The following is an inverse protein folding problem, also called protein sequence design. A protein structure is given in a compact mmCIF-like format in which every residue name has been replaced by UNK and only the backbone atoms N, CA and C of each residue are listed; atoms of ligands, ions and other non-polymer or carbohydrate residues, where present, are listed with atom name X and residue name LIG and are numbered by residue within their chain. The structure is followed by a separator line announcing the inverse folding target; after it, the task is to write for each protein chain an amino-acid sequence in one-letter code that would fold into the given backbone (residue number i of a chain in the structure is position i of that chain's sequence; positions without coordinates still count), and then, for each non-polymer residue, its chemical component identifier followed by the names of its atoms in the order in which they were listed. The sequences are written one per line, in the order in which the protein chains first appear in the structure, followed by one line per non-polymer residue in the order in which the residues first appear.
data_IF_136586237223
#
_entry.id   IF_136586237223
#
_cell.length_a   1.000
_cell.length_b   1.000
_cell.length_c   1.000
_cell.angle_alpha   90.00
_cell.angle_beta   90.00
_cell.angle_gamma   90.00
#
_symmetry.space_group_name_H-M   'P 1'
#
loop_
_entity.id
_entity.type
_entity.pdbx_description
1 polymer ?
#
# COMPACT_ATOMS: atom_id res chain seq x y z
N UNK A 1 34.54 17.45 4.20
CA UNK A 1 33.15 17.01 4.58
C UNK A 1 33.82 15.13 4.92
N UNK A 2 33.39 14.56 5.89
CA UNK A 2 33.64 13.27 6.31
C UNK A 2 32.78 12.31 4.80
N UNK A 3 33.47 11.21 4.24
CA UNK A 3 32.68 10.54 3.24
C UNK A 3 32.68 9.18 4.26
N UNK A 4 31.35 8.65 3.92
CA UNK A 4 30.77 7.37 5.05
C UNK A 4 30.35 6.50 3.42
N UNK A 5 30.77 5.55 3.84
CA UNK A 5 29.78 3.80 3.26
C UNK A 5 28.66 4.20 3.87
N UNK A 6 27.84 3.11 2.96
CA UNK A 6 26.68 2.32 3.75
C UNK A 6 27.02 1.60 5.20
N UNK A 7 28.23 0.94 4.99
CA UNK A 7 28.51 0.24 6.25
C UNK A 7 28.89 0.58 7.58
N UNK A 8 29.83 2.00 7.00
CA UNK A 8 30.19 2.93 8.30
C UNK A 8 28.88 3.62 9.14
N UNK A 9 27.99 3.68 8.21
CA UNK A 9 27.05 4.67 8.38
C UNK A 9 26.01 3.98 9.57
N UNK A 10 26.19 2.84 9.21
CA UNK A 10 25.41 1.35 10.00
C UNK A 10 25.79 1.51 11.61
N UNK A 11 27.12 2.22 11.62
CA UNK A 11 27.76 1.76 13.15
C UNK A 11 26.96 3.26 14.08
N UNK A 12 26.30 4.18 13.47
CA UNK A 12 26.13 5.05 14.11
C UNK A 12 24.53 5.16 13.80
N UNK A 13 24.11 4.12 15.18
CA UNK A 13 22.59 3.45 15.29
C UNK A 13 22.04 3.84 16.35
N UNK A 14 22.65 5.14 17.11
CA UNK A 14 22.29 5.48 18.63
C UNK A 14 22.12 4.35 19.53
N UNK A 15 22.74 2.99 19.35
CA UNK A 15 22.91 2.29 20.41
C UNK A 15 24.37 2.21 21.30
N UNK A 16 24.22 1.78 22.53
CA UNK A 16 25.22 1.98 23.52
C UNK A 16 25.92 3.56 23.49
N UNK A 17 25.06 4.59 23.46
CA UNK A 17 25.29 5.98 23.58
C UNK A 17 25.76 6.03 22.44
N UNK A 18 25.79 5.76 21.05
CA UNK A 18 26.67 5.77 20.14
C UNK A 18 25.82 7.19 19.36
N UNK A 19 26.44 7.80 18.41
CA UNK A 19 25.76 8.87 17.81
C UNK A 19 24.85 8.83 16.72
N UNK A 20 23.74 9.34 16.59
CA UNK A 20 22.72 9.23 15.47
C UNK A 20 22.61 9.34 14.04
N UNK A 21 23.16 8.92 13.78
CA UNK A 21 23.45 9.56 11.88
C UNK A 21 22.43 9.03 10.86
N UNK A 22 21.97 9.85 10.27
CA UNK A 22 21.17 9.26 8.88
C UNK A 22 21.39 9.93 7.74
N UNK A 23 21.38 9.46 6.53
CA UNK A 23 21.30 9.96 5.24
C UNK A 23 19.89 10.39 4.51
N UNK A 24 20.29 11.60 3.55
CA UNK A 24 18.99 11.34 2.96
C UNK A 24 19.90 12.35 1.53
N UNK A 25 19.86 12.05 0.66
CA UNK A 25 19.94 12.21 -1.08
C UNK A 25 21.75 12.37 -0.63
N UNK A 26 22.35 11.33 -0.28
CA UNK A 26 23.97 11.58 -0.15
C UNK A 26 24.79 12.42 0.94
N UNK A 27 23.65 13.12 1.45
CA UNK A 27 24.12 13.70 3.03
C UNK A 27 23.61 13.15 4.41
N UNK A 28 24.99 13.35 5.19
CA UNK A 28 24.52 12.73 6.21
C UNK A 28 24.43 14.03 7.23
N UNK A 29 23.87 13.87 8.09
CA UNK A 29 22.90 14.55 9.27
C UNK A 29 23.21 13.70 10.69
N UNK A 30 23.55 14.63 11.79
CA UNK A 30 23.90 14.24 12.93
C UNK A 30 21.98 14.80 13.70
N UNK A 31 21.52 13.66 14.15
CA UNK A 31 20.32 14.04 14.63
C UNK A 31 20.36 13.51 16.28
N UNK A 32 21.56 13.09 16.93
CA UNK A 32 21.59 12.53 18.28
C UNK A 32 21.02 13.61 19.09
N UNK A 33 21.00 15.03 18.93
CA UNK A 33 20.41 15.75 19.44
C UNK A 33 18.41 15.76 19.75
N UNK A 34 18.15 15.33 18.56
CA UNK A 34 16.55 15.18 18.17
C UNK A 34 15.72 14.48 19.54
N UNK A 35 14.65 14.64 20.26
CA UNK A 35 14.34 14.28 21.10
C UNK A 35 13.48 12.68 20.66
N UNK A 36 13.21 12.87 18.94
CA UNK A 36 12.48 12.14 18.25
C UNK A 36 12.89 11.25 17.72
N UNK A 37 14.70 11.06 18.16
CA UNK A 37 15.68 9.91 17.54
C UNK A 37 16.35 9.01 18.80
N UNK A 38 15.59 9.37 19.77
CA UNK A 38 16.02 9.04 21.29
C UNK A 38 16.22 7.33 21.04
N UNK A 39 17.37 6.92 21.29
CA UNK A 39 17.79 5.30 21.17
C UNK A 39 18.29 5.22 19.53
N UNK A 40 18.47 6.10 18.32
CA UNK A 40 18.56 5.61 17.12
C UNK A 40 17.03 5.50 16.43
N UNK A 41 15.60 5.12 16.96
CA UNK A 41 14.36 4.93 16.49
C UNK A 41 13.76 5.86 16.36
N UNK A 42 13.18 6.68 15.48
CA UNK A 42 12.09 7.72 14.87
C UNK A 42 10.97 7.17 14.88
N UNK A 43 9.97 7.08 15.40
CA UNK A 43 8.73 6.67 15.11
C UNK A 43 7.76 5.46 15.39
N UNK A 44 8.87 4.34 16.79
CA UNK A 44 9.30 3.23 16.31
C UNK A 44 9.41 2.25 14.74
N UNK A 45 9.80 3.09 13.43
CA UNK A 45 9.83 2.46 12.20
C UNK A 45 11.23 3.17 11.51
N UNK A 46 11.70 4.41 11.96
CA UNK A 46 12.55 4.43 11.14
C UNK A 46 13.72 4.68 11.84
N UNK A 47 14.96 3.40 11.67
CA UNK A 47 15.94 3.16 12.32
C UNK A 47 17.13 4.38 11.71
N UNK A 48 18.09 4.82 13.08
CA UNK A 48 19.38 5.42 12.47
C UNK A 48 20.53 4.57 11.43
N UNK A 49 21.58 5.29 11.76
CA UNK A 49 22.55 4.10 10.66
C UNK A 49 22.44 4.23 9.11
N UNK A 50 21.39 4.60 8.27
CA UNK A 50 20.41 4.28 7.33
C UNK A 50 20.72 5.22 6.31
N UNK A 51 20.25 4.79 4.90
CA UNK A 51 19.65 5.72 4.17
C UNK A 51 18.05 6.42 4.07
N UNK A 52 17.80 7.34 4.84
CA UNK A 52 16.31 7.16 4.65
C UNK A 52 15.65 8.28 3.31
N UNK A 53 16.52 8.33 2.41
CA UNK A 53 16.17 9.03 1.19
C UNK A 53 14.48 9.29 0.98
N UNK A 54 13.87 7.30 0.90
CA UNK A 54 13.34 6.77 0.03
C UNK A 54 11.99 7.66 1.12
N UNK A 55 12.04 7.00 2.80
CA UNK A 55 11.45 7.34 3.49
C UNK A 55 10.71 8.53 3.76
N UNK A 56 11.83 9.61 3.73
CA UNK A 56 11.19 10.64 3.91
C UNK A 56 10.27 11.38 3.40
N UNK A 57 10.13 10.87 2.46
CA UNK A 57 8.62 11.31 1.07
C UNK A 57 7.49 10.71 1.98
N UNK A 58 7.45 9.55 2.92
CA UNK A 58 6.32 9.58 3.46
C UNK A 58 5.88 9.90 5.22
N UNK A 59 6.94 10.91 5.02
CA UNK A 59 6.54 11.24 6.42
C UNK A 59 5.99 12.61 6.41
N UNK A 60 5.40 13.13 7.70
CA UNK A 60 4.25 14.19 7.85
C UNK A 60 4.87 15.81 7.91
N UNK A 61 6.18 15.47 7.05
CA UNK A 61 7.58 16.85 7.37
C UNK A 61 7.87 16.60 5.92
N UNK A 62 8.20 17.46 5.40
CA UNK A 62 9.52 17.50 4.39
C UNK A 62 11.10 17.64 5.20
N UNK A 63 11.62 17.88 4.46
CA UNK A 63 13.08 17.61 4.28
C UNK A 63 13.77 19.10 5.38
N UNK A 64 12.90 20.01 5.92
CA UNK A 64 13.48 21.12 6.62
C UNK A 64 13.51 21.35 7.60
N UNK A 65 12.92 19.86 8.58
CA UNK A 65 13.38 19.45 9.79
C UNK A 65 14.77 19.03 10.05
N UNK A 66 15.50 18.43 8.50
CA UNK A 66 17.09 18.09 8.63
C UNK A 66 17.76 19.18 8.90
N UNK A 67 17.33 20.01 8.04
CA UNK A 67 18.07 21.50 8.12
C UNK A 67 18.54 21.94 9.40
N UNK A 68 17.57 21.43 10.41
CA UNK A 68 18.14 21.84 11.65
C UNK A 68 18.84 21.14 12.54
N UNK A 69 19.54 20.18 12.16
CA UNK A 69 20.81 19.21 12.29
C UNK A 69 22.12 19.82 11.54
N UNK A 70 23.07 19.42 12.34
CA UNK A 70 24.76 19.78 11.20
C UNK A 70 24.36 18.56 10.56
N UNK A 71 24.94 18.96 9.04
CA UNK A 71 25.35 17.84 8.13
C UNK A 71 26.52 17.38 8.40
N UNK A 72 27.31 16.23 8.57
CA UNK A 72 28.25 15.62 9.23
C UNK A 72 29.35 15.20 7.88
N UNK A 73 28.72 14.94 7.22
CA UNK A 73 29.36 14.41 5.66
C UNK A 73 28.12 14.27 4.42
N UNK A 74 28.67 13.46 3.96
CA UNK A 74 28.36 12.64 2.55
C UNK A 74 28.20 11.27 2.24
N UNK A 75 27.41 10.61 2.14
CA UNK A 75 27.52 9.26 1.44
C UNK A 75 27.64 8.71 0.59
N UNK A 76 29.04 7.96 0.22
CA UNK A 76 29.32 7.66 -0.61
C UNK A 76 28.35 6.70 -1.39
N UNK A 77 27.90 6.94 -2.76
CA UNK A 77 27.31 6.88 -3.60
C UNK A 77 27.99 4.86 -3.69
N UNK A 78 27.48 4.09 -3.73
CA UNK A 78 27.51 2.66 -4.42
C UNK A 78 26.81 2.73 -5.49
N UNK A 79 27.23 2.66 -6.61
CA UNK A 79 26.63 2.56 -7.73
C UNK A 79 25.57 1.59 -7.45
N UNK A 80 24.43 1.67 -7.08
CA UNK A 80 23.53 1.27 -7.47
C UNK A 80 23.37 0.68 -9.18
N UNK A 81 23.50 -0.53 -9.50
CA UNK A 81 23.45 -1.03 -11.21
C UNK A 81 22.03 -0.05 -11.49
N UNK A 82 22.13 1.21 -12.12
CA UNK A 82 21.09 1.29 -12.75
C UNK A 82 20.36 0.86 -13.20
N UNK A 83 19.10 0.72 -13.09
CA UNK A 83 18.13 -0.23 -13.67
C UNK A 83 17.87 0.85 -14.81
N UNK A 84 18.16 0.09 -15.67
CA UNK A 84 17.96 1.29 -17.31
C UNK A 84 16.26 0.82 -17.46
N UNK A 85 15.64 1.67 -17.28
CA UNK A 85 14.26 1.83 -17.47
C UNK A 85 14.29 2.00 -18.76
N UNK A 86 12.97 1.45 -19.23
CA UNK A 86 13.28 1.79 -20.61
C UNK A 86 12.49 2.94 -21.02
N UNK A 87 12.59 3.55 -22.25
CA UNK A 87 13.13 5.05 -22.20
C UNK A 87 11.64 5.44 -21.82
N UNK A 88 10.29 5.47 -22.48
CA UNK A 88 9.06 5.83 -22.38
C UNK A 88 9.05 5.24 -20.84
N UNK A 89 8.99 4.14 -20.15
CA UNK A 89 8.49 4.65 -18.70
C UNK A 89 9.63 5.70 -17.93
N UNK A 90 10.76 5.65 -18.29
CA UNK A 90 11.60 6.96 -17.88
C UNK A 90 11.33 8.28 -18.14
N UNK A 91 10.59 8.66 -19.61
CA UNK A 91 10.25 9.88 -19.71
C UNK A 91 8.39 10.35 -18.76
N UNK A 92 7.80 8.79 -18.37
CA UNK A 92 6.41 9.35 -18.09
C UNK A 92 7.09 9.10 -16.45
N UNK A 93 7.85 8.47 -15.83
CA UNK A 93 8.18 9.12 -14.36
C UNK A 93 8.36 10.26 -14.29
N UNK A 94 9.47 10.69 -15.35
CA UNK A 94 9.63 11.77 -15.22
C UNK A 94 8.63 13.05 -15.06
N UNK A 95 8.07 12.65 -16.23
CA UNK A 95 6.46 13.59 -16.22
C UNK A 95 5.67 13.74 -14.85
N UNK A 96 5.56 12.02 -14.71
CA UNK A 96 4.63 12.19 -13.04
C UNK A 96 5.28 11.51 -12.29
N UNK A 97 6.16 12.54 -11.53
CA UNK A 97 7.13 11.49 -10.64
C UNK A 97 6.54 10.76 -9.08
N UNK A 98 4.89 11.43 -8.86
CA UNK A 98 4.18 10.48 -7.94
C UNK A 98 4.18 8.94 -8.85
N UNK A 99 4.09 8.39 -9.64
CA UNK A 99 4.27 7.12 -10.22
C UNK A 99 5.62 6.27 -9.77
N UNK A 100 6.50 7.11 -9.17
CA UNK A 100 7.64 6.01 -8.48
C UNK A 100 7.44 6.14 -7.01
N UNK A 101 6.60 6.72 -6.60
CA UNK A 101 6.48 6.59 -5.33
C UNK A 101 5.65 5.56 -4.94
N UNK A 102 4.14 6.58 -5.50
CA UNK A 102 3.13 6.05 -5.17
C UNK A 102 1.99 5.96 -6.00
N UNK A 103 1.95 5.23 -7.52
CA UNK A 103 1.27 4.97 -8.61
C UNK A 103 -0.45 5.10 -7.68
N UNK A 104 -0.52 4.77 -7.24
CA UNK A 104 -1.71 4.26 -6.60
C UNK A 104 -2.54 4.42 -4.98
N UNK A 105 -2.08 5.33 -4.27
CA UNK A 105 -2.62 5.07 -2.51
C UNK A 105 -4.01 5.51 -2.66
N UNK A 106 -4.76 6.58 -3.46
CA UNK A 106 -6.33 6.79 -3.32
C UNK A 106 -6.92 5.40 -4.29
N UNK A 107 -6.76 4.83 -5.55
CA UNK A 107 -7.39 4.00 -6.33
C UNK A 107 -7.80 3.16 -5.58
N UNK A 108 -6.69 2.52 -4.66
CA UNK A 108 -6.78 1.07 -4.19
C UNK A 108 -8.23 1.25 -2.92
N UNK A 109 -8.65 2.31 -2.48
CA UNK A 109 -9.29 2.83 -1.51
C UNK A 109 -10.97 2.31 -2.42
N UNK A 110 -11.27 2.54 -3.44
CA UNK A 110 -12.69 3.04 -4.51
C UNK A 110 -13.18 0.81 -3.97
N UNK A 111 -12.33 -0.01 -4.69
CA UNK A 111 -12.86 -1.64 -4.84
C UNK A 111 -12.83 -2.08 -3.33
N UNK A 112 -11.78 -1.33 -2.43
CA UNK A 112 -11.95 -1.49 -0.52
C UNK A 112 -13.09 -1.15 -0.39
N UNK A 113 -13.82 0.22 -0.66
CA UNK A 113 -14.78 0.35 0.38
C UNK A 113 -16.33 0.21 -0.38
N UNK A 114 -16.22 0.20 -1.97
CA UNK A 114 -17.51 -0.58 -3.15
C UNK A 114 -17.70 -2.02 -2.28
N UNK A 115 -16.82 -2.88 -2.33
CA UNK A 115 -16.90 -4.21 -1.74
C UNK A 115 -17.38 -4.47 -0.63
N UNK A 116 -16.70 -3.35 0.31
CA UNK A 116 -17.15 -3.38 1.79
C UNK A 116 -19.17 -2.92 2.00
N UNK A 117 -18.77 -2.11 1.56
CA UNK A 117 -20.23 -1.45 1.23
C UNK A 117 -21.42 -2.41 0.45
N UNK A 118 -21.40 -2.71 -0.15
CA UNK A 118 -21.94 -4.44 -1.35
C UNK A 118 -22.56 -5.32 0.00
N UNK A 119 -21.53 -5.45 0.75
CA UNK A 119 -21.39 -6.54 1.91
C UNK A 119 -23.05 -5.72 2.86
N UNK A 120 -22.23 -4.51 3.54
CA UNK A 120 -23.02 -3.67 4.20
C UNK A 120 -24.97 -3.44 4.24
N UNK A 121 -24.70 -3.14 2.40
CA UNK A 121 -26.10 -2.91 2.02
C UNK A 121 -27.38 -3.90 1.93
N UNK A 122 -26.37 -5.29 1.60
CA UNK A 122 -27.03 -6.42 1.57
C UNK A 122 -28.02 -7.17 3.04
N UNK A 123 -26.20 -7.03 3.78
CA UNK A 123 -27.15 -6.95 5.20
C UNK A 123 -27.74 -6.05 5.92
N UNK A 124 -28.27 -5.02 5.41
CA UNK A 124 -29.09 -4.19 5.95
C UNK A 124 -30.59 -4.36 5.03
N UNK A 125 -30.31 -4.80 4.04
CA UNK A 125 -31.15 -5.61 3.04
C UNK A 125 -31.90 -6.30 3.62
N UNK A 126 -31.27 -7.56 4.27
CA UNK A 126 -31.98 -8.54 5.20
C UNK A 126 -32.36 -8.62 6.23
N UNK A 127 -31.89 -7.43 7.10
CA UNK A 127 -32.75 -6.99 8.43
C UNK A 127 -33.91 -6.48 8.28
N UNK A 128 -33.75 -5.02 7.15
CA UNK A 128 -34.63 -4.78 7.44
C UNK A 128 -36.14 -4.77 6.20
N UNK A 129 -35.31 -5.37 5.05
CA UNK A 129 -36.59 -5.78 4.14
C UNK A 129 -36.43 -4.51 3.14
N UNK A 130 -35.74 -3.41 3.21
CA UNK A 130 -35.72 -2.15 2.45
C UNK A 130 -35.12 -2.02 1.36
N UNK A 131 -36.22 -2.35 -0.32
CA UNK A 131 -35.59 -2.85 -1.22
C UNK A 131 -33.90 -1.57 -2.03
N UNK A 132 -34.12 -0.73 -1.41
CA UNK A 132 -33.06 0.43 -2.00
C UNK A 132 -31.74 0.34 -1.23
N UNK A 133 -32.08 -0.60 -0.57
CA UNK A 133 -30.20 -1.24 0.07
C UNK A 133 -29.91 -2.27 -0.75
N UNK A 134 -30.54 -3.30 -1.16
CA UNK A 134 -29.76 -4.07 -2.16
C UNK A 134 -29.92 -3.63 -3.56
N UNK A 135 -30.82 -2.29 -4.16
CA UNK A 135 -30.07 -1.63 -5.34
C UNK A 135 -28.70 -0.82 -4.84
N UNK A 136 -28.64 -0.44 -3.95
CA UNK A 136 -27.47 0.08 -3.72
C UNK A 136 -26.36 -0.75 -3.61
N UNK A 137 -26.87 -1.94 -2.81
CA UNK A 137 -25.30 -3.27 -2.51
C UNK A 137 -24.91 -3.36 -4.35
N UNK A 138 -26.07 -3.50 -5.44
CA UNK A 138 -25.72 -3.81 -6.97
C UNK A 138 -25.24 -2.30 -7.52
N UNK A 139 -25.35 -1.49 -7.16
CA UNK A 139 -24.25 -0.55 -7.27
C UNK A 139 -22.93 -0.14 -7.16
N UNK A 140 -22.98 -0.31 -5.69
CA UNK A 140 -21.20 -0.23 -4.94
C UNK A 140 -20.56 -1.66 -5.93
N UNK A 141 -21.28 -3.01 -6.34
CA UNK A 141 -20.61 -4.13 -6.58
C UNK A 141 -20.23 -3.99 -8.14
N UNK A 142 -21.00 -3.13 -9.15
CA UNK A 142 -20.58 -2.73 -10.21
C UNK A 142 -19.47 -1.44 -10.30
N UNK A 143 -19.83 -0.54 -9.39
CA UNK A 143 -18.26 0.39 -9.29
C UNK A 143 -17.07 -0.40 -8.62
N UNK A 144 -16.97 -1.22 -7.58
CA UNK A 144 -15.96 -2.09 -7.45
C UNK A 144 -15.16 -2.44 -8.75
N UNK A 145 -16.46 -3.51 -9.73
CA UNK A 145 -15.40 -4.12 -10.57
C UNK A 145 -14.65 -3.02 -11.08
N UNK A 146 -15.78 -1.92 -11.99
CA UNK A 146 -15.31 -1.17 -12.76
C UNK A 146 -13.68 -0.19 -12.34
N UNK A 147 -13.51 0.11 -11.02
CA UNK A 147 -12.12 0.13 -10.77
C UNK A 147 -11.04 -1.20 -10.03
N UNK A 148 -11.48 -2.37 -10.39
CA UNK A 148 -10.48 -3.54 -9.53
C UNK A 148 -9.61 -3.75 -11.22
N UNK A 149 -9.74 -3.96 -12.21
CA UNK A 149 -9.25 -4.16 -13.14
C UNK A 149 -7.50 -2.87 -13.28
N UNK A 150 -7.73 -1.44 -13.27
CA UNK A 150 -7.58 -0.42 -12.82
C UNK A 150 -6.40 -1.23 -11.98
N UNK A 151 -7.18 -0.86 -10.62
CA UNK A 151 -6.36 -0.98 -9.40
C UNK A 151 -5.31 -2.62 -9.05
N UNK A 152 -5.26 -3.28 -10.11
CA UNK A 152 -4.78 -4.32 -10.27
C UNK A 152 -3.46 -4.43 -10.99
N UNK A 153 -3.52 -3.79 -12.03
CA UNK A 153 -2.44 -3.56 -13.25
C UNK A 153 -1.32 -2.94 -12.50
N UNK A 154 -1.91 -1.40 -12.05
CA UNK A 154 -1.26 -0.52 -10.72
C UNK A 154 -0.37 -1.42 -10.17
N UNK A 155 -1.24 -1.76 -9.24
CA UNK A 155 -0.56 -2.97 -8.35
C UNK A 155 0.76 -3.78 -8.78
N UNK A 156 0.69 -4.39 -9.99
CA UNK A 156 1.58 -5.21 -11.04
C UNK A 156 2.43 -3.98 -11.27
N UNK A 157 2.62 -2.97 -11.60
CA UNK A 157 3.50 -2.13 -12.33
C UNK A 157 4.34 -1.40 -10.46
N UNK A 158 3.81 -1.41 -9.85
CA UNK A 158 4.29 -1.10 -8.36
C UNK A 158 5.08 -1.95 -7.59
N UNK A 159 4.67 -3.24 -8.34
CA UNK A 159 5.55 -4.51 -7.79
C UNK A 159 6.91 -4.58 -8.80
N UNK A 160 6.71 -4.39 -9.99
CA UNK A 160 8.21 -4.42 -10.74
C UNK A 160 8.86 -3.49 -10.63
N UNK A 161 8.61 -2.08 -10.53
CA UNK A 161 9.32 -0.56 -10.14
C UNK A 161 9.99 -0.63 -8.97
N UNK A 162 8.87 -1.19 -8.07
CA UNK A 162 9.59 -0.70 -6.71
C UNK A 162 10.54 -1.73 -6.05
N UNK A 163 9.64 -3.23 -6.48
CA UNK A 163 10.76 -4.53 -5.87
C UNK A 163 11.32 -5.34 -6.79
N UNK A 164 11.36 -4.52 -8.18
CA UNK A 164 12.53 -5.57 -9.65
C UNK A 164 11.73 -6.63 -9.87
N UNK A 165 10.07 -7.03 -9.24
CA UNK A 165 9.62 -8.34 -9.41
C UNK A 165 9.84 -9.29 -8.41
N UNK A 166 11.14 -9.19 -7.41
CA UNK A 166 11.59 -9.88 -6.49
C UNK A 166 10.13 -10.86 -5.58
N UNK A 167 10.16 -11.74 -5.32
CA UNK A 167 9.05 -12.48 -4.61
C UNK A 167 9.16 -11.52 -3.01
N UNK A 168 7.73 -10.95 -2.73
CA UNK A 168 7.51 -10.33 -1.76
C UNK A 168 6.00 -11.08 -1.04
N UNK A 169 6.30 -11.70 -0.05
CA UNK A 169 5.16 -12.35 0.89
C UNK A 169 3.48 -11.49 0.86
N UNK A 170 3.57 -10.51 1.08
CA UNK A 170 2.33 -9.33 1.59
C UNK A 170 1.99 -9.15 -0.27
N UNK A 171 2.73 -8.77 -1.52
CA UNK A 171 2.79 -8.64 -2.74
C UNK A 171 2.34 -10.21 -3.54
N UNK A 172 2.76 -10.94 -3.40
CA UNK A 172 2.22 -12.47 -3.62
C UNK A 172 0.49 -12.71 -3.75
N UNK A 173 0.67 -12.37 -1.78
CA UNK A 173 -0.49 -12.76 -1.57
C UNK A 173 -2.14 -12.28 -2.48
N UNK A 174 -1.42 -10.02 -2.62
CA UNK A 174 -2.00 -9.75 -3.05
C UNK A 174 -2.40 -9.95 -4.62
N UNK A 175 -1.31 -10.34 -5.04
CA UNK A 175 -1.61 -11.08 -6.60
C UNK A 175 -2.59 -11.70 -7.03
N UNK A 176 -2.58 -13.47 -5.67
CA UNK A 176 -3.07 -13.97 -6.08
C UNK A 176 -4.88 -13.60 -5.50
N UNK A 177 -4.95 -13.24 -4.46
CA UNK A 177 -6.48 -12.90 -4.03
C UNK A 177 -6.87 -12.36 -4.90
N UNK A 178 -6.67 -11.08 -5.32
CA UNK A 178 -7.36 -9.77 -5.86
C UNK A 178 -7.92 -10.75 -7.38
N UNK A 179 -7.26 -11.20 -7.89
CA UNK A 179 -8.21 -11.74 -9.11
C UNK A 179 -9.64 -12.95 -8.64
N UNK A 180 -9.48 -13.41 -7.52
CA UNK A 180 -10.17 -14.42 -6.93
C UNK A 180 -11.30 -13.35 -6.52
N UNK A 181 -11.47 -12.56 -5.77
CA UNK A 181 -12.05 -11.16 -5.31
C UNK A 181 -12.58 -10.83 -6.80
N UNK A 182 -12.18 -10.51 -7.96
CA UNK A 182 -12.42 -10.21 -8.84
C UNK A 182 -13.40 -10.94 -9.68
N UNK A 183 -13.44 -12.41 -9.69
CA UNK A 183 -14.01 -13.66 -10.47
C UNK A 183 -15.55 -13.40 -9.54
N UNK A 184 -15.27 -14.11 -8.22
CA UNK A 184 -16.09 -13.60 -7.28
C UNK A 184 -17.35 -12.67 -6.93
N UNK A 185 -16.84 -10.92 -7.53
CA UNK A 185 -17.46 -10.29 -7.79
C UNK A 185 -18.17 -10.33 -8.95
N UNK A 186 -17.73 -10.35 -9.84
CA UNK A 186 -17.73 -10.05 -11.10
C UNK A 186 -19.60 -11.49 -11.38
N UNK A 187 -19.11 -13.11 -10.85
CA UNK A 187 -20.19 -13.83 -10.88
C UNK A 187 -21.56 -12.84 -10.08
N UNK A 188 -21.33 -12.67 -8.84
CA UNK A 188 -22.41 -12.33 -8.23
C UNK A 188 -23.19 -11.43 -8.86
N UNK A 189 -22.30 -9.93 -9.53
CA UNK A 189 -22.78 -9.04 -10.64
C UNK A 189 -23.43 -9.23 -11.76
N UNK A 190 -22.96 -10.20 -12.35
CA UNK A 190 -23.69 -11.28 -13.98
C UNK A 190 -24.54 -11.62 -13.30
N UNK A 191 -24.38 -12.11 -12.10
CA UNK A 191 -26.15 -13.37 -11.57
C UNK A 191 -27.16 -12.38 -11.30
N UNK A 192 -26.72 -11.52 -10.50
CA UNK A 192 -27.75 -10.09 -9.95
C UNK A 192 -28.55 -9.56 -11.27
N UNK A 193 -27.38 -9.07 -11.70
CA UNK A 193 -28.15 -8.51 -13.31
C UNK A 193 -28.87 -9.41 -14.22
N UNK A 194 -28.77 -10.59 -14.21
CA UNK A 194 -30.06 -11.59 -15.00
C UNK A 194 -30.79 -11.83 -14.44
N UNK A 195 -30.42 -12.26 -12.78
CA UNK A 195 -31.94 -12.37 -12.16
C UNK A 195 -32.45 -10.92 -11.28
N UNK A 196 -33.07 -10.42 -11.87
CA UNK A 196 -33.63 -8.95 -10.78
C UNK A 196 -34.07 -9.47 -9.48
N UNK A 197 -35.19 -10.43 -9.41
CA UNK A 197 -35.67 -10.83 -8.66
C UNK A 197 -35.07 -11.77 -7.91
N UNK A 198 -33.51 -12.57 -7.90
CA UNK A 198 -32.88 -12.82 -7.39
C UNK A 198 -33.13 -12.98 -5.70
N UNK A 199 -33.28 -11.81 -5.32
CA UNK A 199 -33.54 -11.68 -3.59
C UNK A 199 -34.94 -11.18 -3.34
N UNK A 200 -36.04 -12.10 -4.20
CA UNK A 200 -37.43 -10.67 -3.92
C UNK A 200 -38.44 -12.23 -2.91
N UNK A 201 -37.78 -13.43 -3.18
CA UNK A 201 -38.23 -14.74 -2.65
C UNK A 201 -36.84 -15.44 -2.45
N UNK A 202 -36.68 -15.88 -1.23
CA UNK A 202 -35.80 -16.12 -0.42
C UNK A 202 -35.75 -18.12 -0.53
N UNK A 203 -34.95 -18.07 -1.47
CA UNK A 203 -34.68 -19.19 -1.54
C UNK A 203 -32.96 -19.77 -2.02
N UNK A 204 -32.70 -20.87 -2.36
CA UNK A 204 -30.86 -21.69 -2.45
C UNK A 204 -29.71 -20.48 -2.93
N UNK A 205 -30.84 -19.85 -4.08
CA UNK A 205 -30.33 -18.85 -5.40
C UNK A 205 -29.84 -17.90 -4.37
N UNK A 206 -30.57 -17.40 -3.45
CA UNK A 206 -30.62 -15.87 -2.40
C UNK A 206 -29.45 -16.61 -1.94
N UNK A 207 -29.47 -17.44 -0.91
CA UNK A 207 -28.23 -18.26 -0.02
C UNK A 207 -27.13 -18.01 -0.73
N UNK A 208 -27.16 -18.65 -1.86
CA UNK A 208 -25.84 -18.38 -2.44
C UNK A 208 -24.73 -17.32 -2.86
N UNK A 209 -26.14 -16.68 -3.45
CA UNK A 209 -25.31 -14.99 -3.28
C UNK A 209 -25.10 -14.51 -2.35
N UNK A 210 -25.75 -14.68 -0.98
CA UNK A 210 -25.40 -14.07 -0.05
C UNK A 210 -24.27 -14.29 0.42
N UNK A 211 -23.25 -15.71 0.39
CA UNK A 211 -22.50 -16.52 0.99
C UNK A 211 -21.17 -16.28 -0.72
N UNK A 212 -21.64 -15.88 -1.31
CA UNK A 212 -20.72 -15.25 -2.34
C UNK A 212 -20.50 -13.26 -2.05
N UNK A 213 -21.50 -12.46 -1.56
CA UNK A 213 -21.36 -11.00 -1.21
C UNK A 213 -20.65 -11.09 0.31
N UNK A 214 -20.90 -12.19 1.02
CA UNK A 214 -19.77 -12.23 2.56
C UNK A 214 -18.72 -12.43 1.95
N UNK A 215 -18.21 -13.55 1.24
CA UNK A 215 -16.58 -13.61 1.01
C UNK A 215 -16.16 -12.61 0.67
N UNK A 216 -16.87 -11.59 -0.05
CA UNK A 216 -16.03 -10.42 -0.29
C UNK A 216 -15.21 -10.03 0.83
N UNK A 217 -16.04 -9.48 2.13
CA UNK A 217 -15.25 -8.68 3.31
C UNK A 217 -14.36 -9.55 3.35
N UNK A 218 -13.66 -10.90 4.01
CA UNK A 218 -12.54 -11.18 4.49
C UNK A 218 -11.33 -11.21 3.18
N UNK A 219 -12.01 -11.52 2.26
CA UNK A 219 -11.24 -11.02 1.25
C UNK A 219 -10.59 -9.44 0.41
N UNK A 220 -11.08 -8.49 1.19
CA UNK A 220 -11.02 -7.46 0.91
C UNK A 220 -10.17 -7.07 2.21
N UNK A 221 -10.32 -7.58 3.57
CA UNK A 221 -9.62 -7.59 4.23
C UNK A 221 -8.02 -8.02 4.41
N UNK A 222 -8.22 -9.64 3.59
CA UNK A 222 -6.80 -9.64 3.36
C UNK A 222 -5.99 -8.76 2.51
N UNK A 223 -6.52 -8.36 1.44
CA UNK A 223 -5.89 -7.41 0.34
C UNK A 223 -5.42 -6.46 1.25
N UNK A 224 -6.36 -5.29 1.87
CA UNK A 224 -6.09 -4.45 2.82
C UNK A 224 -4.81 -4.86 4.08
N UNK A 225 -5.24 -5.64 5.13
CA UNK A 225 -3.97 -6.01 5.49
C UNK A 225 -2.53 -5.94 5.37
N UNK A 226 -2.05 -7.09 3.99
CA UNK A 226 -1.29 -7.60 3.57
C UNK A 226 -0.85 -5.72 3.04
N UNK A 227 -1.45 -5.18 2.20
CA UNK A 227 -1.60 -3.48 2.12
C UNK A 227 -0.70 -3.20 2.57
N UNK A 228 -1.51 -2.76 3.92
CA UNK A 228 -0.94 -2.08 5.15
C UNK A 228 0.27 -2.46 5.49
N UNK A 229 0.64 -3.64 5.85
CA UNK A 229 2.04 -4.10 6.16
C UNK A 229 3.51 -3.79 5.76
N UNK A 230 2.61 -3.59 4.13
CA UNK A 230 4.13 -3.02 2.96
C UNK A 230 4.38 -1.29 3.29
N UNK A 231 3.25 -0.93 4.04
CA UNK A 231 3.48 0.25 4.36
C UNK A 231 4.11 0.76 5.45
N UNK A 232 3.49 0.17 6.52
CA UNK A 232 3.39 -0.05 8.41
C UNK A 232 3.85 -1.14 8.57
N UNK A 233 5.12 -1.96 8.36
CA UNK A 233 5.83 -3.02 8.17
C UNK A 233 5.75 -3.23 10.00
N UNK A 234 4.84 -4.26 10.85
CA UNK A 234 5.02 -4.77 11.92
C UNK A 234 6.41 -5.52 12.17
N UNK A 235 7.27 -5.16 13.12
CA UNK A 235 8.58 -6.01 13.89
C UNK A 235 7.65 -7.13 14.36
N UNK A 236 8.52 -8.09 14.36
CA UNK A 236 8.45 -9.68 14.72
C UNK A 236 8.97 -9.06 16.13
N UNK A 237 8.14 -9.34 17.23
CA UNK A 237 9.09 -9.45 18.58
C UNK A 237 9.83 -10.78 18.58
#
# INVERSE_FOLDING_TARGET
MKEFELKDLSEFDGKDGKPVYIAHQGRVYDVTLSKLWKGGLHMKRHHAGRDLSVDIGAAPHGIDVLERYPQVGILKAEREAEVTLPEVVSRLLHRFPILRRHPHPMTVHFPIVFMLATTAFNLLYLISHVKSFEVTALHCLGAGILFMPLVMLTGLFTWWLNYMAKPVRSVIIKIVVSPVLFVIALIAFTWRMANPELLSSFGMGSVIYFLLILSLTPLVGIIGWYGAQLTFPVEKE
#
